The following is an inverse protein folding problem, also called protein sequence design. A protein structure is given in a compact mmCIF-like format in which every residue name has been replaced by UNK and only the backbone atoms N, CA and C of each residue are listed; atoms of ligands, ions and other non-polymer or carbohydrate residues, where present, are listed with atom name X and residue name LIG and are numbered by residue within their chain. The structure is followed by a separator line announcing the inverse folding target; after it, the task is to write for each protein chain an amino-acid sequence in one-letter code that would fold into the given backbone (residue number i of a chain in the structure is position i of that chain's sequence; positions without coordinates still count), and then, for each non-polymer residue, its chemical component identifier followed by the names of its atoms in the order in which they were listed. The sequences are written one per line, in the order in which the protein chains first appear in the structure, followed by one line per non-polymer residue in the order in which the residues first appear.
data_IF_217790596301
#
_entry.id   IF_217790596301
#
_cell.length_a   1.000
_cell.length_b   1.000
_cell.length_c   1.000
_cell.angle_alpha   90.00
_cell.angle_beta   90.00
_cell.angle_gamma   90.00
#
_symmetry.space_group_name_H-M   'P 1'
#
loop_
_entity.id
_entity.type
_entity.pdbx_description
1 polymer ?
#
# COMPACT_ATOMS: atom_id res chain seq x y z
N UNK A 1 14.94 -6.01 -3.50
CA UNK A 1 13.82 -5.67 -2.53
C UNK A 1 13.40 -6.66 -1.09
N UNK A 2 13.20 -6.35 -0.12
CA UNK A 2 13.34 -7.14 0.89
C UNK A 2 11.46 -7.67 0.87
N UNK A 3 11.73 -8.56 0.80
CA UNK A 3 9.99 -9.37 1.22
C UNK A 3 9.80 -9.47 2.53
N UNK A 4 8.70 -8.98 3.45
CA UNK A 4 7.98 -9.18 4.60
C UNK A 4 7.12 -9.96 4.85
N UNK A 5 7.07 -11.14 5.41
CA UNK A 5 5.66 -12.12 5.86
C UNK A 5 5.39 -11.83 7.03
N UNK A 6 3.43 -11.10 6.81
CA UNK A 6 3.02 -11.07 8.00
C UNK A 6 1.80 -11.62 8.39
N UNK A 7 1.58 -11.95 9.94
CA UNK A 7 0.76 -12.71 10.32
C UNK A 7 -0.97 -12.42 10.35
N UNK A 8 -1.59 -12.94 10.12
CA UNK A 8 -2.95 -11.90 10.12
C UNK A 8 -3.81 -13.10 11.32
N UNK A 9 -4.43 -12.71 12.64
CA UNK A 9 -5.03 -13.78 13.33
C UNK A 9 -6.52 -13.26 12.98
N UNK A 10 -7.33 -14.92 12.55
CA UNK A 10 -9.23 -14.56 12.56
C UNK A 10 -9.36 -15.76 13.70
N UNK A 11 -10.43 -15.71 13.82
CA UNK A 11 -11.32 -16.07 15.36
C UNK A 11 -12.57 -17.03 14.32
N UNK A 12 -12.98 -18.40 14.67
CA UNK A 12 -13.91 -18.98 14.34
C UNK A 12 -15.16 -18.19 14.14
N UNK A 13 -15.67 -17.38 14.59
CA UNK A 13 -16.73 -16.59 14.56
C UNK A 13 -16.47 -15.60 13.41
N UNK A 14 -15.24 -15.08 13.09
CA UNK A 14 -15.03 -14.10 11.71
C UNK A 14 -15.09 -15.11 10.55
N UNK A 15 -14.38 -15.88 10.62
CA UNK A 15 -14.29 -16.98 9.44
C UNK A 15 -15.89 -17.08 8.95
N UNK A 16 -16.87 -17.38 9.79
CA UNK A 16 -18.07 -17.96 9.48
C UNK A 16 -18.74 -16.20 8.98
N UNK A 17 -18.45 -15.31 9.73
CA UNK A 17 -18.95 -14.10 9.09
C UNK A 17 -18.39 -13.71 7.90
N UNK A 18 -17.37 -13.64 7.61
CA UNK A 18 -16.92 -13.86 5.84
C UNK A 18 -17.37 -14.79 5.19
N UNK A 19 -17.57 -15.86 5.35
CA UNK A 19 -17.57 -17.19 4.35
C UNK A 19 -19.22 -16.72 3.79
N UNK A 20 -19.88 -16.29 4.73
CA UNK A 20 -21.26 -15.79 4.52
C UNK A 20 -21.37 -15.03 3.57
N UNK A 21 -20.39 -14.01 3.53
CA UNK A 21 -20.63 -12.80 2.36
C UNK A 21 -19.50 -12.84 1.40
N UNK A 22 -18.46 -13.95 1.32
CA UNK A 22 -17.66 -14.27 0.48
C UNK A 22 -17.47 -14.69 -0.36
N UNK A 23 -17.20 -14.87 -1.44
CA UNK A 23 -17.59 -16.33 -2.63
C UNK A 23 -16.12 -17.24 -1.68
N UNK A 24 -14.84 -17.22 -1.66
CA UNK A 24 -14.04 -17.75 -0.63
C UNK A 24 -14.71 -18.61 0.43
N UNK A 25 -13.87 -19.60 0.13
CA UNK A 25 -14.45 -20.75 1.87
C UNK A 25 -13.50 -20.16 2.49
N UNK A 26 -13.84 -19.56 3.88
CA UNK A 26 -12.72 -18.87 4.70
C UNK A 26 -12.17 -19.84 5.57
N UNK A 27 -12.89 -20.61 5.90
CA UNK A 27 -12.76 -22.07 6.50
C UNK A 27 -11.39 -22.44 6.12
N UNK A 28 -10.74 -22.71 4.74
CA UNK A 28 -9.47 -23.42 4.06
C UNK A 28 -8.60 -22.15 4.09
N UNK A 29 -7.61 -22.58 4.35
CA UNK A 29 -6.25 -21.84 4.95
C UNK A 29 -5.83 -21.13 3.38
N UNK A 30 -6.19 -21.55 2.34
CA UNK A 30 -5.78 -21.18 0.90
C UNK A 30 -6.46 -20.36 0.53
N UNK A 31 -8.06 -20.38 0.71
CA UNK A 31 -8.80 -19.54 -0.01
C UNK A 31 -8.44 -18.17 1.21
N UNK A 32 -8.74 -18.10 2.81
CA UNK A 32 -8.34 -17.07 3.28
C UNK A 32 -7.09 -16.47 2.77
N UNK A 33 -6.08 -17.45 2.88
CA UNK A 33 -4.54 -16.13 2.25
C UNK A 33 -4.67 -15.80 1.43
N UNK A 34 -5.48 -16.34 0.06
CA UNK A 34 -6.10 -15.36 -1.14
C UNK A 34 -7.11 -14.51 -0.89
N UNK A 35 -7.82 -14.08 0.03
CA UNK A 35 -8.52 -13.30 -0.23
C UNK A 35 -7.99 -12.20 0.79
N UNK A 36 -6.85 -12.44 2.12
CA UNK A 36 -6.24 -11.18 2.51
C UNK A 36 -4.77 -10.60 1.68
N UNK A 37 -4.12 -11.43 1.08
CA UNK A 37 -3.56 -11.32 -0.33
C UNK A 37 -4.11 -9.93 -1.26
N UNK A 38 -5.24 -10.53 -1.90
CA UNK A 38 -6.34 -9.46 -2.82
C UNK A 38 -6.48 -8.26 -1.93
N UNK A 39 -6.99 -8.43 -0.44
CA UNK A 39 -7.38 -7.41 -0.05
C UNK A 39 -6.54 -6.49 0.22
N UNK A 40 -4.89 -7.10 0.35
CA UNK A 40 -4.20 -6.15 0.81
C UNK A 40 -3.08 -5.37 -1.19
N UNK A 41 -3.40 -5.92 -1.77
CA UNK A 41 -2.80 -5.60 -3.06
C UNK A 41 -3.93 -4.38 -3.94
N UNK A 42 -5.20 -4.90 -3.54
CA UNK A 42 -6.08 -3.84 -3.54
C UNK A 42 -5.60 -2.71 -2.91
N UNK A 43 -5.80 -2.46 -1.50
CA UNK A 43 -5.75 -1.34 -0.55
C UNK A 43 -4.35 -0.77 -1.09
N UNK A 44 -3.29 -1.67 -1.32
CA UNK A 44 -1.56 -1.25 -1.51
C UNK A 44 -1.63 -0.21 -3.25
N UNK A 45 -2.75 -0.79 -3.93
CA UNK A 45 -2.20 -0.17 -5.38
C UNK A 45 -3.30 1.22 -5.17
N UNK A 46 -4.27 0.98 -4.52
CA UNK A 46 -4.98 2.65 -3.99
C UNK A 46 -4.03 3.26 -3.54
N UNK A 47 -3.21 2.99 -2.40
CA UNK A 47 -2.18 4.15 -1.63
C UNK A 47 -1.19 4.09 -2.58
N UNK A 48 -0.81 3.69 -3.66
CA UNK A 48 0.17 4.18 -4.09
C UNK A 48 -0.46 4.89 -5.80
N UNK A 49 -1.88 5.08 -5.69
CA UNK A 49 -2.29 5.99 -6.68
C UNK A 49 -2.48 7.21 -6.16
N UNK A 50 -2.33 7.56 -5.17
CA UNK A 50 -2.46 8.61 -4.39
C UNK A 50 -1.19 9.35 -4.27
N UNK A 51 -0.20 8.54 -3.64
CA UNK A 51 1.07 8.57 -3.37
C UNK A 51 1.72 9.02 -4.67
N UNK A 52 1.55 8.65 -5.82
CA UNK A 52 2.06 9.21 -7.44
C UNK A 52 0.96 10.29 -7.21
N UNK A 53 -0.10 10.37 -7.49
CA UNK A 53 -0.61 12.02 -7.73
C UNK A 53 -0.25 12.70 -6.78
N UNK A 54 -0.32 12.57 -5.56
CA UNK A 54 0.21 13.97 -4.88
C UNK A 54 1.49 14.33 -4.84
N UNK A 55 2.28 13.45 -5.13
CA UNK A 55 4.36 13.73 -5.06
C UNK A 55 4.36 14.11 -6.84
N UNK A 56 3.99 13.57 -7.66
CA UNK A 56 3.84 14.17 -9.21
C UNK A 56 3.47 15.40 -9.42
N UNK A 57 2.39 15.79 -8.36
CA UNK A 57 1.69 17.44 -8.32
C UNK A 57 3.47 18.23 -7.38
N UNK A 58 3.17 17.45 -6.42
CA UNK A 58 4.57 18.30 -5.78
C UNK A 58 5.86 18.23 -6.46
N UNK A 59 6.43 17.69 -6.86
CA UNK A 59 7.60 17.56 -8.03
C UNK A 59 7.78 18.08 -9.09
N UNK A 60 6.33 18.65 -9.74
CA UNK A 60 6.14 19.64 -10.55
C UNK A 60 6.36 20.58 -10.71
N UNK A 61 5.56 21.29 -9.24
CA UNK A 61 5.54 22.45 -8.54
C UNK A 61 6.90 22.95 -7.81
N UNK A 62 7.66 22.12 -7.76
CA UNK A 62 9.30 22.22 -6.69
C UNK A 62 10.55 22.74 -8.08
N UNK A 63 10.42 23.88 -8.23
CA UNK A 63 11.13 24.68 -9.15
C UNK A 63 12.66 24.71 -8.95
N UNK A 64 13.13 23.93 -8.11
CA UNK A 64 14.41 23.76 -7.56
C UNK A 64 14.71 21.68 -7.96
N UNK A 65 13.42 21.24 -8.35
CA UNK A 65 13.46 19.57 -8.92
C UNK A 65 13.37 19.65 -10.50
N UNK A 66 14.81 19.81 -11.00
CA UNK A 66 14.45 19.64 -12.69
C UNK A 66 15.16 18.01 -13.60
N UNK A 67 15.09 17.10 -12.32
CA UNK A 67 14.98 15.61 -13.27
C UNK A 67 14.08 15.33 -13.73
N UNK A 68 14.19 14.00 -14.49
CA UNK A 68 12.64 13.50 -14.55
C UNK A 68 12.10 13.01 -14.20
N UNK A 69 11.06 12.61 -13.71
CA UNK A 69 10.13 12.12 -12.65
C UNK A 69 10.09 10.60 -13.20
N UNK A 70 10.49 9.36 -12.50
CA UNK A 70 10.64 8.44 -12.84
C UNK A 70 9.31 7.59 -13.08
N UNK A 71 8.69 7.15 -13.84
CA UNK A 71 7.61 5.90 -14.45
C UNK A 71 7.84 4.89 -13.96
N UNK A 72 9.00 4.53 -13.71
CA UNK A 72 9.25 3.01 -12.89
C UNK A 72 8.77 3.27 -11.04
N UNK A 73 7.74 2.38 -10.58
CA UNK A 73 6.99 3.12 -9.02
C UNK A 73 8.26 2.64 -8.51
N UNK A 74 9.20 1.94 -8.64
CA UNK A 74 10.51 1.44 -7.31
C UNK A 74 11.36 2.78 -7.46
N UNK A 75 11.23 3.40 -8.48
CA UNK A 75 12.02 4.25 -8.37
C UNK A 75 11.64 5.81 -8.08
N UNK A 76 10.11 6.11 -8.21
CA UNK A 76 9.33 7.00 -7.87
C UNK A 76 9.37 6.94 -6.44
N UNK A 77 9.29 5.90 -5.79
CA UNK A 77 8.89 5.81 -4.53
C UNK A 77 10.27 5.80 -3.75
N UNK A 78 11.34 5.45 -4.28
CA UNK A 78 12.86 5.78 -4.01
C UNK A 78 13.04 7.03 -3.88
N UNK A 79 13.10 7.63 -5.19
CA UNK A 79 12.75 9.19 -5.11
C UNK A 79 12.09 10.13 -4.04
N UNK A 80 10.92 9.71 -3.52
CA UNK A 80 10.66 9.88 -2.98
C UNK A 80 10.51 10.31 -1.63
N UNK A 81 10.56 9.03 -1.13
CA UNK A 81 10.92 8.79 0.31
C UNK A 81 12.81 9.12 0.39
N UNK A 82 13.36 9.20 -0.04
CA UNK A 82 14.63 10.10 0.29
C UNK A 82 14.84 11.75 0.19
N UNK A 83 13.52 12.36 -0.22
CA UNK A 83 13.51 13.38 -0.52
C UNK A 83 13.96 13.79 1.62
N UNK A 84 14.59 15.30 1.99
CA UNK A 84 14.02 15.75 2.92
C UNK A 84 13.10 16.04 3.85
N UNK A 85 12.09 16.63 2.60
CA UNK A 85 10.65 17.35 2.83
C UNK A 85 9.73 16.18 2.95
N UNK A 86 9.96 14.65 2.43
CA UNK A 86 9.29 13.73 2.74
C UNK A 86 8.89 13.02 4.54
N UNK A 87 8.10 13.41 4.28
CA UNK A 87 7.22 12.52 5.82
C UNK A 87 5.78 11.08 5.85
N UNK A 88 6.29 10.38 6.18
CA UNK A 88 5.00 9.70 6.33
C UNK A 88 3.70 9.74 6.64
N UNK A 89 2.66 9.09 6.88
CA UNK A 89 1.34 10.17 7.63
C UNK A 89 1.63 9.70 8.78
N UNK A 90 2.17 9.13 9.72
CA UNK A 90 2.10 9.35 11.20
C UNK A 90 3.14 10.55 11.13
N UNK A 91 4.03 10.59 10.84
CA UNK A 91 5.10 11.70 10.71
C UNK A 91 4.12 13.42 10.54
N UNK A 92 3.48 13.30 9.39
CA UNK A 92 2.42 14.25 9.09
C UNK A 92 1.77 14.60 10.25
N UNK A 93 1.07 13.67 10.95
CA UNK A 93 -0.55 13.53 11.60
C UNK A 93 -0.11 13.89 12.87
N UNK A 94 1.42 13.50 12.96
CA UNK A 94 1.84 13.99 14.32
C UNK A 94 3.02 15.28 14.90
N UNK A 95 2.95 15.20 13.58
CA UNK A 95 3.92 16.99 13.16
C UNK A 95 2.93 17.87 13.17
#
# INVERSE_FOLDING_TARGET
MATHKKEVSITDLQQKILSNDLYNDMSDNAGLDKWIQDAFDGKMNNCWKRMRSEWTQKLMDDDSFNDPIPSNQADFVNLVTARPDYKNRKARDDG
#
